data_IF_089135335395
#
_entry.id   IF_089135335395
#
_cell.length_a   1.000
_cell.length_b   1.000
_cell.length_c   1.000
_cell.angle_alpha   90.00
_cell.angle_beta   90.00
_cell.angle_gamma   90.00
#
_symmetry.space_group_name_H-M   'P 1'
#
loop_
_entity.id
_entity.type
_entity.pdbx_description
1 polymer ?
#
# COMPACT_ATOMS: atom_id res chain seq x y z
N UNK A 1 -8.23 19.25 23.67
CA UNK A 1 -6.91 18.95 22.45
C UNK A 1 -6.83 17.63 22.33
N UNK A 2 -7.03 16.60 23.26
CA UNK A 2 -7.38 14.83 22.97
C UNK A 2 -7.92 15.06 21.76
N UNK A 3 -8.95 14.79 21.33
CA UNK A 3 -9.97 14.50 20.23
C UNK A 3 -9.38 14.99 18.93
N UNK A 4 -8.69 16.72 18.72
CA UNK A 4 -8.12 17.08 17.50
C UNK A 4 -7.32 15.86 17.14
N UNK A 5 -6.21 15.63 17.63
CA UNK A 5 -4.82 14.61 17.68
C UNK A 5 -5.47 13.71 17.18
N UNK A 6 -6.31 12.92 18.04
CA UNK A 6 -7.78 11.71 17.40
C UNK A 6 -7.93 11.71 16.10
N UNK A 7 -8.84 12.88 15.85
CA UNK A 7 -9.18 12.49 14.37
C UNK A 7 -8.20 13.01 13.74
N UNK A 8 -6.95 13.69 13.77
CA UNK A 8 -6.21 13.63 12.53
C UNK A 8 -5.44 12.39 12.57
N UNK A 9 -4.56 11.91 13.67
CA UNK A 9 -4.39 10.52 13.59
C UNK A 9 -5.46 9.60 11.94
N UNK A 10 -6.55 9.53 12.60
CA UNK A 10 -8.10 8.85 11.35
C UNK A 10 -7.84 9.55 10.49
N UNK A 11 -7.45 10.66 9.77
CA UNK A 11 -7.27 11.58 8.78
C UNK A 11 -6.15 10.95 7.73
N UNK A 12 -5.24 10.85 8.59
CA UNK A 12 -3.79 10.40 8.37
C UNK A 12 -3.55 8.76 8.24
N UNK A 13 -3.99 8.27 8.53
CA UNK A 13 -4.66 6.84 8.41
C UNK A 13 -5.02 6.45 6.98
N UNK A 14 -6.42 7.01 6.61
CA UNK A 14 -6.98 6.91 5.35
C UNK A 14 -6.00 7.48 4.70
N UNK A 15 -5.56 8.58 4.70
CA UNK A 15 -4.64 8.81 3.46
C UNK A 15 -3.14 7.94 3.84
N UNK A 16 -2.82 7.33 4.32
CA UNK A 16 -2.11 6.43 3.98
C UNK A 16 -2.41 5.03 3.60
N UNK A 17 -3.74 4.94 3.29
CA UNK A 17 -4.00 3.26 3.18
C UNK A 17 -4.48 4.14 1.34
N UNK A 18 -4.74 4.91 0.93
CA UNK A 18 -5.29 5.34 -0.20
C UNK A 18 -3.70 5.02 -1.18
N UNK A 19 -2.53 5.27 -0.58
CA UNK A 19 -1.32 5.08 -1.08
C UNK A 19 -0.72 3.67 -1.33
N UNK A 20 -1.74 2.67 -0.70
CA UNK A 20 -1.56 1.50 -1.14
C UNK A 20 -2.42 1.47 -1.98
N UNK A 21 -1.56 0.68 -3.45
CA UNK A 21 -2.70 0.28 -4.61
C UNK A 21 -3.43 -0.48 -4.46
N UNK A 22 -3.40 -1.97 -3.42
CA UNK A 22 -4.46 -2.58 -3.24
C UNK A 22 -5.75 -2.13 -3.16
N UNK A 23 -5.64 -0.94 -1.80
CA UNK A 23 -6.93 0.00 -1.67
C UNK A 23 -7.17 0.61 -2.23
N UNK A 24 -6.59 1.34 -3.66
CA UNK A 24 -6.45 2.23 -4.29
C UNK A 24 -7.59 1.30 -5.72
N UNK A 25 -7.07 0.14 -5.80
CA UNK A 25 -7.78 -0.63 -6.67
C UNK A 25 -9.24 -1.41 -6.26
N UNK A 26 -9.31 -1.22 -4.91
CA UNK A 26 -10.43 -3.02 -4.61
C UNK A 26 -10.08 -3.70 -4.55
N UNK A 27 -8.65 -4.07 -4.47
CA UNK A 27 -8.51 -5.82 -4.53
C UNK A 27 -7.97 -5.34 -2.72
N UNK A 28 -8.65 -6.79 -2.14
CA UNK A 28 -9.19 -7.03 -0.83
C UNK A 28 -8.60 -8.03 -0.35
N UNK A 29 -8.35 -8.44 1.31
CA UNK A 29 -7.81 -10.02 1.72
C UNK A 29 -8.66 -11.20 0.93
N UNK A 30 -9.99 -11.34 0.32
CA UNK A 30 -10.54 -11.81 -0.19
C UNK A 30 -10.22 -11.93 -1.80
N UNK A 31 -10.09 -11.08 -2.28
CA UNK A 31 -10.19 -11.14 -4.03
C UNK A 31 -8.79 -11.90 -4.24
N UNK A 32 -8.31 -12.72 -5.22
CA UNK A 32 -7.86 -13.54 -5.75
C UNK A 32 -6.59 -13.48 -5.93
N UNK A 33 -5.29 -14.09 -5.62
CA UNK A 33 -5.20 -14.77 -4.92
C UNK A 33 -5.78 -14.41 -2.98
N UNK A 34 -7.01 -15.10 -2.44
CA UNK A 34 -7.23 -15.12 -0.97
C UNK A 34 -5.82 -14.78 -0.44
N UNK A 35 -5.49 -14.36 0.73
CA UNK A 35 -4.80 -13.98 1.79
C UNK A 35 -2.94 -12.98 1.21
N UNK A 36 -3.51 -12.71 0.10
CA UNK A 36 -2.14 -12.17 -0.80
C UNK A 36 -2.37 -10.44 0.05
N UNK A 37 -3.20 -10.14 -0.09
CA UNK A 37 -3.08 -9.04 0.84
C UNK A 37 -2.71 -8.20 2.17
N UNK A 38 -3.06 -9.34 3.10
CA UNK A 38 -2.61 -9.36 4.27
C UNK A 38 -1.57 -9.74 4.28
N UNK A 39 -0.65 -10.65 3.72
CA UNK A 39 0.42 -11.30 3.73
C UNK A 39 1.44 -10.43 2.78
N UNK A 40 1.37 -9.54 1.91
CA UNK A 40 1.74 -8.38 1.42
C UNK A 40 2.18 -7.52 2.55
N UNK A 41 0.81 -6.43 3.12
CA UNK A 41 1.24 -5.76 4.34
C UNK A 41 2.09 -6.09 5.37
N UNK A 42 2.10 -7.44 5.59
CA UNK A 42 3.11 -8.07 6.14
C UNK A 42 4.60 -7.80 6.40
N UNK A 43 4.81 -8.23 4.73
CA UNK A 43 6.33 -8.22 4.35
C UNK A 43 6.68 -6.77 3.98
N UNK A 44 5.78 -6.27 4.05
CA UNK A 44 6.27 -4.23 4.18
C UNK A 44 6.68 -4.39 4.94
N UNK A 45 6.43 -4.65 6.09
CA UNK A 45 6.99 -3.88 7.90
C UNK A 45 7.90 -4.77 7.96
N UNK A 46 8.60 -5.56 7.04
CA UNK A 46 10.24 -6.51 7.29
C UNK A 46 10.77 -5.04 6.14
N UNK A 47 10.41 -4.69 5.55
CA UNK A 47 11.44 -3.70 4.42
C UNK A 47 11.10 -2.33 4.51
N UNK A 48 9.63 -1.79 5.12
CA UNK A 48 10.10 0.08 5.39
C UNK A 48 10.94 0.62 5.67
N UNK A 49 12.02 0.28 6.30
CA UNK A 49 12.93 0.55 7.02
C UNK A 49 14.10 1.11 5.72
N UNK A 50 14.20 0.59 4.74
CA UNK A 50 15.19 0.71 3.52
C UNK A 50 14.46 1.95 2.79
N UNK A 51 13.79 2.33 2.88
CA UNK A 51 13.06 3.17 1.87
C UNK A 51 12.42 4.49 2.79
N UNK A 52 13.50 4.91 4.07
CA UNK A 52 13.04 6.02 4.56
C UNK A 52 14.01 7.06 3.54
N UNK A 53 12.52 8.30 3.12
CA UNK A 53 13.19 9.60 2.79
C UNK A 53 14.23 10.39 3.40
N UNK A 54 15.54 10.84 2.98
CA UNK A 54 16.52 11.30 3.87
C UNK A 54 16.50 12.87 3.73
N UNK A 55 15.26 13.33 2.95
CA UNK A 55 15.63 15.14 2.43
C UNK A 55 14.34 15.74 3.28
N UNK A 56 14.40 17.08 2.92
CA UNK A 56 13.56 17.47 3.69
C UNK A 56 12.42 18.10 2.97
N UNK A 57 12.19 17.16 1.65
CA UNK A 57 11.42 17.74 0.23
C UNK A 57 10.04 17.10 0.37
N UNK A 58 8.71 17.37 0.89
CA UNK A 58 7.52 17.08 1.55
C UNK A 58 6.61 17.81 -0.07
N UNK A 59 5.86 17.51 -0.70
CA UNK A 59 5.45 17.86 -1.61
C UNK A 59 4.34 19.01 -1.10
N UNK A 60 5.29 20.03 -0.48
CA UNK A 60 4.01 21.42 -0.56
C UNK A 60 3.56 21.65 -1.35
N UNK A 61 1.66 22.34 -0.94
CA UNK A 61 1.13 22.80 -1.94
C UNK A 61 0.66 21.70 -3.10
N UNK A 62 0.70 20.68 -2.67
CA UNK A 62 0.65 19.39 -4.23
C UNK A 62 -0.19 19.20 -4.46
N UNK A 63 -1.46 19.65 -3.93
CA UNK A 63 -2.84 19.81 -4.36
C UNK A 63 -3.12 20.84 -3.24
N UNK A 64 -4.67 21.34 -3.89
CA UNK A 64 -5.42 22.83 -3.27
C UNK A 64 -5.67 22.42 -2.14
N UNK A 65 -6.66 23.47 -1.42
CA UNK A 65 -6.13 23.32 0.11
C UNK A 65 -7.76 22.33 0.35
N UNK A 66 -8.49 21.80 -0.60
CA UNK A 66 -9.61 21.01 -0.22
C UNK A 66 -8.44 19.70 0.17
N UNK A 67 -8.75 18.83 0.96
CA UNK A 67 -7.96 17.23 1.51
C UNK A 67 -8.70 16.80 0.47
N UNK A 68 -9.76 16.30 -0.19
CA UNK A 68 -10.23 15.42 -0.69
C UNK A 68 -9.29 15.18 -2.08
N UNK A 69 -8.49 16.21 -2.59
CA UNK A 69 -7.93 16.26 -3.70
C UNK A 69 -6.41 15.78 -3.85
N UNK A 70 -5.77 15.55 -2.29
CA UNK A 70 -5.09 15.14 -1.45
C UNK A 70 -5.12 13.42 -1.97
N UNK A 71 -6.01 13.29 -1.13
CA UNK A 71 -6.68 11.92 -1.11
C UNK A 71 -6.74 11.10 -2.28
N UNK A 72 -7.82 12.01 -3.27
CA UNK A 72 -8.16 11.27 -4.64
C UNK A 72 -6.51 10.87 -5.56
N UNK A 73 -5.69 12.26 -5.44
CA UNK A 73 -4.27 12.02 -6.50
C UNK A 73 -3.65 11.33 -5.98
N UNK A 74 -3.29 10.54 -4.56
CA UNK A 74 -3.08 9.61 -4.23
C UNK A 74 -3.82 8.39 -4.41
N UNK A 75 -4.60 8.23 -4.05
CA UNK A 75 -5.26 7.06 -5.17
C UNK A 75 -5.16 7.08 -6.79
N UNK A 76 -4.89 8.16 -7.24
CA UNK A 76 -4.83 7.79 -8.71
C UNK A 76 -3.73 7.48 -9.14
N UNK A 77 -2.43 8.15 -8.06
CA UNK A 77 -0.97 7.63 -8.16
C UNK A 77 -0.81 5.90 -7.85
N UNK A 78 -1.21 5.56 -6.38
CA UNK A 78 -0.97 4.24 -6.13
C UNK A 78 -2.11 3.38 -6.73
N UNK A 79 -3.22 3.53 -7.69
CA UNK A 79 -3.20 2.66 -8.57
C UNK A 79 -2.68 2.71 -9.86
N UNK A 80 -2.08 3.84 -10.19
CA UNK A 80 -1.64 3.45 -11.60
C UNK A 80 -0.05 2.36 -11.33
N UNK A 81 -0.09 2.07 -10.15
CA UNK A 81 1.63 1.29 -9.60
C UNK A 81 0.98 -0.03 -9.34
N UNK A 82 -0.67 -0.18 -9.06
CA UNK A 82 -1.15 -1.61 -8.93
C UNK A 82 -0.38 -2.94 -9.73
N UNK A 83 -0.44 -2.69 -10.76
CA UNK A 83 0.17 -3.68 -11.82
C UNK A 83 1.69 -3.99 -11.17
N UNK A 84 2.40 -3.28 -10.84
CA UNK A 84 3.40 -3.31 -10.42
C UNK A 84 3.99 -4.46 -9.51
N UNK A 85 2.61 -4.55 -8.75
CA UNK A 85 2.37 -5.51 -7.48
C UNK A 85 1.59 -6.91 -7.68
N UNK A 86 0.35 -6.72 -8.44
CA UNK A 86 -0.71 -7.14 -8.48
C UNK A 86 -1.04 -7.98 -9.79
N UNK A 87 -0.17 -8.74 -10.48
CA UNK A 87 -0.02 -9.34 -12.01
C UNK A 87 0.12 -10.86 -12.11
N UNK A 88 -0.24 -11.38 -12.68
CA UNK A 88 -0.23 -12.73 -13.26
C UNK A 88 0.69 -13.84 -12.58
N UNK A 89 2.55 -13.23 -12.43
CA UNK A 89 3.54 -13.69 -11.84
C UNK A 89 3.41 -13.40 -10.84
N UNK A 90 3.15 -12.75 -9.86
CA UNK A 90 2.96 -12.28 -8.31
C UNK A 90 1.84 -13.47 -7.95
N UNK A 91 0.73 -13.50 -9.02
CA UNK A 91 -0.07 -14.37 -8.28
C UNK A 91 0.29 -15.63 -8.22
N UNK A 92 0.75 -16.16 -8.93
CA UNK A 92 1.21 -17.60 -9.25
C UNK A 92 2.47 -17.91 -7.92
N UNK A 93 2.98 -16.97 -8.24
CA UNK A 93 3.91 -17.54 -7.33
C UNK A 93 3.44 -17.42 -5.79
N UNK A 94 2.88 -16.37 -5.43
CA UNK A 94 2.06 -16.57 -3.97
C UNK A 94 1.73 -17.89 -3.70
N UNK A 95 0.54 -18.44 -4.87
CA UNK A 95 0.08 -19.75 -4.92
C UNK A 95 1.01 -20.85 -4.49
N UNK A 96 2.15 -20.70 -5.41
CA UNK A 96 3.07 -21.59 -5.14
C UNK A 96 4.20 -21.80 -3.94
N UNK A 97 4.00 -20.47 -3.32
CA UNK A 97 4.59 -20.16 -1.98
C UNK A 97 3.99 -20.95 -1.03
N UNK A 98 2.96 -21.42 -0.99
CA UNK A 98 1.87 -22.38 -0.16
C UNK A 98 2.85 -24.13 -0.08
N UNK A 99 3.34 -23.99 -0.97
CA UNK A 99 3.89 -25.66 -0.65
C UNK A 99 5.68 -25.43 -0.74
N UNK A 100 6.03 -24.38 -1.22
CA UNK A 100 7.65 -23.96 -1.59
C UNK A 100 8.22 -22.94 -1.10
N UNK A 101 9.41 -23.06 -0.15
CA UNK A 101 9.99 -22.28 0.25
C UNK A 101 10.73 -21.31 -0.88
N UNK A 102 11.51 -21.90 -2.10
CA UNK A 102 11.50 -21.09 -3.18
C UNK A 102 11.00 -19.99 -3.34
N UNK A 103 9.06 -20.43 -3.88
CA UNK A 103 8.27 -19.78 -4.60
C UNK A 103 8.17 -18.73 -3.48
N UNK A 104 8.56 -18.68 -2.14
CA UNK A 104 8.05 -17.84 -1.43
C UNK A 104 8.99 -16.20 -1.40
N UNK A 105 10.59 -17.38 -1.33
CA UNK A 105 11.56 -16.13 -1.31
C UNK A 105 11.84 -15.12 -3.03
N UNK A 106 11.15 -15.74 -3.94
CA UNK A 106 11.10 -14.83 -5.24
C UNK A 106 9.61 -14.01 -5.06
N UNK A 107 8.99 -14.22 -4.48
CA UNK A 107 7.32 -13.44 -4.37
C UNK A 107 7.84 -12.33 -3.50
N UNK A 108 8.45 -12.23 -2.60
CA UNK A 108 8.75 -11.18 -1.71
C UNK A 108 7.42 -10.89 -0.51
N UNK A 109 6.92 -11.77 -0.58
CA UNK A 109 5.37 -11.44 0.36
C UNK A 109 5.62 -12.30 1.34
#
# INVERSE_FOLDING_TARGET
MKNAFFYLGLSLHYLGDVNQPMHAANFTNVSLPVALHSKYENFVDIVKDNYKVKDGNGYWNWKSVNPEDWVHASAVGAKADFPLIVHDKTKELFIDATVSQDAADKVKL
#
